data_IF_905547347762
#
_entry.id   IF_905547347762
#
_cell.length_a   1.000
_cell.length_b   1.000
_cell.length_c   1.000
_cell.angle_alpha   90.00
_cell.angle_beta   90.00
_cell.angle_gamma   90.00
#
_symmetry.space_group_name_H-M   'P 1'
#
loop_
_entity.id
_entity.type
_entity.pdbx_description
1 polymer ?
#
# COMPACT_ATOMS: atom_id res chain seq x y z
N UNK A 1 10.10 1.85 16.09
CA UNK A 1 11.39 0.60 15.51
C UNK A 1 10.83 -0.19 15.81
N UNK A 2 10.52 -1.83 15.19
CA UNK A 2 10.02 -2.60 15.56
C UNK A 2 10.82 -3.87 15.37
N UNK A 3 11.14 -5.22 15.88
CA UNK A 3 11.92 -6.19 15.45
C UNK A 3 11.31 -6.99 13.82
N UNK A 4 12.12 -8.11 13.60
CA UNK A 4 11.86 -8.96 12.14
C UNK A 4 10.32 -9.40 12.53
N UNK A 5 10.36 -9.93 13.94
CA UNK A 5 9.03 -9.99 13.74
C UNK A 5 7.58 -9.31 14.55
N UNK A 6 7.56 -7.88 13.85
CA UNK A 6 6.83 -6.79 13.97
C UNK A 6 6.44 -6.64 15.17
N UNK A 7 7.46 -6.92 16.25
CA UNK A 7 7.01 -6.06 17.90
C UNK A 7 7.25 -4.87 18.08
N UNK A 8 6.70 -4.15 18.76
CA UNK A 8 7.59 -2.92 19.23
C UNK A 8 8.10 -3.09 20.59
N UNK A 9 8.92 -2.89 20.53
CA UNK A 9 9.97 -3.55 21.75
C UNK A 9 9.41 -2.46 23.22
N UNK A 10 9.88 -2.96 24.36
CA UNK A 10 9.03 -2.67 25.83
C UNK A 10 7.41 -2.75 26.13
N UNK A 11 6.94 -3.48 24.84
CA UNK A 11 5.31 -3.51 24.83
C UNK A 11 5.03 -4.53 24.18
N UNK A 12 4.37 -5.18 25.63
CA UNK A 12 3.90 -6.28 25.22
C UNK A 12 2.76 -6.97 24.38
N UNK A 13 2.21 -7.68 23.75
CA UNK A 13 1.43 -7.90 22.54
C UNK A 13 1.15 -6.56 21.44
N UNK A 14 1.73 -5.66 21.62
CA UNK A 14 1.68 -4.80 20.45
C UNK A 14 2.95 -5.09 19.21
N UNK A 15 2.17 -4.80 18.12
CA UNK A 15 2.95 -5.08 16.73
C UNK A 15 2.35 -3.83 15.83
N UNK A 16 3.65 -3.46 14.79
CA UNK A 16 3.92 -2.03 14.18
C UNK A 16 3.89 -3.00 13.04
N UNK A 17 3.51 -1.94 11.89
CA UNK A 17 3.84 -2.39 10.27
C UNK A 17 3.58 -1.53 9.44
N UNK A 18 4.12 -1.15 8.01
CA UNK A 18 3.67 -0.29 7.45
C UNK A 18 4.65 0.93 7.39
N UNK A 19 4.04 1.69 6.87
CA UNK A 19 5.04 3.46 6.80
C UNK A 19 5.50 3.48 8.22
N UNK A 20 4.37 3.56 9.17
CA UNK A 20 4.63 3.80 10.17
C UNK A 20 5.10 3.04 11.46
N UNK A 21 6.59 1.60 11.06
CA UNK A 21 6.47 0.84 11.58
C UNK A 21 8.51 1.10 10.87
N UNK A 22 9.21 0.92 11.36
CA UNK A 22 10.44 0.57 10.62
C UNK A 22 11.08 -0.65 10.86
N UNK A 23 10.54 -1.58 10.06
CA UNK A 23 10.52 -3.11 9.61
C UNK A 23 11.71 -3.45 9.42
N UNK A 24 12.91 -4.18 9.93
CA UNK A 24 13.84 -4.91 9.71
C UNK A 24 14.15 -5.68 8.63
N UNK A 25 14.79 -5.67 7.31
CA UNK A 25 14.54 -7.09 6.27
C UNK A 25 16.25 -7.56 6.87
N UNK A 26 15.68 -9.00 6.97
CA UNK A 26 16.95 -10.16 7.31
C UNK A 26 17.69 -9.92 5.60
N UNK A 27 17.29 -10.03 4.58
CA UNK A 27 17.21 -10.02 3.56
C UNK A 27 18.55 -8.91 3.24
N UNK A 28 18.77 -7.76 3.49
CA UNK A 28 19.15 -6.30 3.51
C UNK A 28 20.18 -6.13 4.39
N UNK A 29 20.59 -6.92 5.11
CA UNK A 29 21.73 -6.33 6.13
C UNK A 29 20.91 -5.66 7.37
N UNK A 30 19.44 -6.45 7.84
CA UNK A 30 18.66 -5.70 8.80
C UNK A 30 18.38 -4.22 8.42
N UNK A 31 18.44 -3.57 7.23
CA UNK A 31 17.93 -2.71 6.85
C UNK A 31 16.66 -2.16 6.97
N UNK A 32 16.13 -0.88 7.54
CA UNK A 32 14.73 -0.80 7.14
C UNK A 32 14.12 -0.88 5.70
N UNK A 33 12.86 -2.03 5.82
CA UNK A 33 12.61 -2.00 4.64
C UNK A 33 11.61 -0.72 4.02
N UNK A 34 10.99 -0.58 2.31
CA UNK A 34 10.95 0.34 2.21
C UNK A 34 9.37 0.45 2.91
N UNK A 35 9.05 1.82 2.59
CA UNK A 35 7.90 2.57 3.11
C UNK A 35 7.06 2.72 1.72
N UNK A 36 6.50 1.62 1.30
CA UNK A 36 5.80 1.28 -0.11
C UNK A 36 4.65 0.15 0.43
N UNK A 37 3.55 0.66 -0.55
CA UNK A 37 2.60 0.25 -0.50
C UNK A 37 2.42 -1.72 -0.40
N UNK A 38 3.41 -2.06 -1.62
CA UNK A 38 3.89 -3.64 -1.69
C UNK A 38 4.74 -3.84 -0.60
N UNK A 39 5.87 -3.30 -0.10
CA UNK A 39 5.88 -3.50 0.91
C UNK A 39 4.97 -4.20 2.35
N UNK A 40 4.06 -3.08 2.41
CA UNK A 40 2.80 -2.86 3.62
C UNK A 40 2.10 -4.07 3.61
N UNK A 41 1.40 -4.18 2.40
CA UNK A 41 1.06 -5.40 2.13
C UNK A 41 1.68 -6.97 2.91
N UNK A 42 2.61 -6.64 1.93
CA UNK A 42 3.29 -8.18 2.74
C UNK A 42 3.73 -8.54 3.79
N UNK A 43 4.33 -7.05 4.39
CA UNK A 43 4.45 -6.73 5.98
C UNK A 43 3.32 -6.97 6.96
N UNK A 44 2.00 -6.97 6.34
CA UNK A 44 0.96 -7.76 6.70
C UNK A 44 0.69 -8.71 7.10
N UNK A 45 0.79 -9.68 6.04
CA UNK A 45 0.80 -11.18 6.06
C UNK A 45 1.26 -11.82 7.11
N UNK A 46 2.80 -11.25 6.90
CA UNK A 46 3.57 -11.60 7.99
C UNK A 46 3.87 -11.34 9.36
N UNK A 47 3.20 -10.00 9.93
CA UNK A 47 2.48 -9.68 10.50
C UNK A 47 1.32 -10.13 11.27
N UNK A 48 0.82 -10.84 10.74
CA UNK A 48 -0.65 -12.06 10.93
C UNK A 48 -0.14 -13.11 11.49
N UNK A 49 0.63 -13.38 11.19
CA UNK A 49 1.50 -15.01 11.41
C UNK A 49 2.21 -14.36 12.63
N UNK A 50 3.05 -13.32 12.72
CA UNK A 50 3.55 -13.16 13.63
C UNK A 50 2.70 -12.97 15.33
N UNK A 51 1.55 -12.21 15.27
CA UNK A 51 0.17 -11.98 15.98
C UNK A 51 -0.17 -14.17 16.27
N UNK A 52 -0.63 -14.40 15.24
CA UNK A 52 -1.14 -15.76 15.50
C UNK A 52 0.20 -16.52 16.29
N UNK A 53 1.42 -16.28 15.93
CA UNK A 53 2.19 -16.98 16.91
C UNK A 53 2.31 -16.80 18.17
N UNK A 54 2.24 -15.94 18.90
CA UNK A 54 1.79 -14.80 19.83
C UNK A 54 0.83 -15.46 20.78
N UNK A 55 0.08 -16.11 20.27
CA UNK A 55 -1.50 -16.87 20.57
C UNK A 55 -1.01 -17.96 20.49
N UNK A 56 0.17 -19.04 20.03
CA UNK A 56 0.50 -20.11 20.27
C UNK A 56 -0.38 -20.85 18.92
N UNK A 57 -0.54 -19.94 18.22
CA UNK A 57 -1.63 -20.96 16.74
C UNK A 57 -0.52 -20.94 15.55
N UNK A 58 0.60 -20.56 15.88
CA UNK A 58 1.51 -20.50 14.36
C UNK A 58 3.12 -20.85 14.93
N UNK A 59 4.00 -20.34 14.43
CA UNK A 59 5.38 -20.00 13.89
C UNK A 59 5.87 -18.47 13.62
N UNK A 60 6.30 -17.97 14.79
CA UNK A 60 6.78 -16.70 13.75
C UNK A 60 8.07 -16.76 13.19
N UNK A 61 8.43 -15.57 12.20
CA UNK A 61 8.71 -16.07 11.21
C UNK A 61 9.73 -14.67 10.87
N UNK A 62 10.41 -14.30 10.24
CA UNK A 62 11.51 -12.93 10.10
C UNK A 62 10.96 -12.66 9.02
N UNK A 63 10.51 -11.37 8.69
CA UNK A 63 10.37 -10.30 7.36
C UNK A 63 11.07 -11.18 6.47
N UNK A 64 10.98 -11.55 5.09
CA UNK A 64 12.00 -11.40 4.06
C UNK A 64 11.22 -10.87 3.08
N UNK A 65 12.19 -10.01 2.51
CA UNK A 65 11.53 -9.27 1.27
C UNK A 65 11.97 -9.94 0.15
N UNK A 66 11.22 -10.79 -1.02
CA UNK A 66 11.82 -10.61 -2.06
C UNK A 66 11.68 -9.67 -3.02
N UNK A 67 12.24 -9.09 -4.00
CA UNK A 67 11.91 -7.83 -4.96
C UNK A 67 11.37 -8.62 -6.11
N UNK A 68 10.31 -8.36 -6.17
CA UNK A 68 9.67 -8.69 -7.31
C UNK A 68 9.57 -7.60 -8.63
N UNK A 69 10.40 -6.63 -8.72
CA UNK A 69 10.62 -5.09 -9.19
C UNK A 69 9.60 -4.40 -8.78
N UNK A 70 9.53 -3.24 -10.10
CA UNK A 70 8.95 -2.42 -10.06
C UNK A 70 7.99 -2.11 -11.23
N UNK A 71 6.89 -1.10 -11.41
CA UNK A 71 6.42 -0.56 -12.80
C UNK A 71 6.01 0.81 -12.30
N UNK A 72 6.20 1.26 -12.76
CA UNK A 72 5.94 3.08 -13.25
C UNK A 72 4.95 3.23 -14.64
N UNK A 73 3.40 3.67 -14.08
CA UNK A 73 3.13 4.66 -15.21
C UNK A 73 3.25 6.75 -15.35
N UNK A 74 3.46 6.30 -16.67
CA UNK A 74 4.10 7.84 -17.50
C UNK A 74 3.09 8.73 -17.93
N UNK A 75 1.95 7.38 -18.26
CA UNK A 75 0.41 8.40 -19.32
C UNK A 75 0.75 7.80 -20.28
N UNK A 76 -0.72 8.05 -21.15
CA UNK A 76 -1.06 7.50 -22.19
C UNK A 76 -0.07 5.89 -22.62
N UNK A 77 0.55 5.95 -23.40
CA UNK A 77 0.88 4.93 -24.25
C UNK A 77 2.62 4.76 -23.19
N UNK A 78 3.13 5.65 -22.23
CA UNK A 78 4.42 5.52 -21.72
C UNK A 78 4.23 4.79 -20.61
N UNK A 79 5.12 3.75 -19.93
CA UNK A 79 5.30 3.02 -19.32
C UNK A 79 6.30 2.53 -18.95
N UNK A 80 7.13 2.39 -17.66
CA UNK A 80 8.28 1.40 -17.53
C UNK A 80 7.91 0.36 -16.59
N UNK A 81 8.03 -0.86 -17.05
CA UNK A 81 8.26 -2.03 -15.88
C UNK A 81 9.13 -3.16 -15.80
N UNK A 82 9.73 -3.18 -14.78
CA UNK A 82 11.13 -4.57 -14.66
C UNK A 82 10.40 -5.76 -13.91
N UNK A 83 9.46 -6.43 -14.56
CA UNK A 83 8.81 -7.54 -13.63
C UNK A 83 9.95 -8.91 -14.03
N UNK A 84 10.08 -8.98 -12.68
CA UNK A 84 11.41 -9.97 -12.35
C UNK A 84 12.86 -9.58 -12.70
N UNK A 85 12.97 -8.48 -12.88
CA UNK A 85 14.03 -7.99 -13.88
C UNK A 85 14.16 -8.27 -15.50
N UNK A 86 13.02 -8.56 -15.76
CA UNK A 86 12.78 -8.21 -17.53
C UNK A 86 12.25 -7.10 -17.65
N UNK A 87 13.43 -6.05 -18.40
CA UNK A 87 13.08 -4.55 -18.61
C UNK A 87 11.40 -4.17 -19.40
N UNK A 88 10.79 -3.84 -19.72
CA UNK A 88 9.74 -3.57 -20.50
C UNK A 88 9.20 -1.97 -20.53
N UNK A 89 9.02 -1.35 -21.83
CA UNK A 89 8.90 -0.39 -21.71
C UNK A 89 7.38 0.26 -23.00
N UNK A 90 7.16 1.37 -23.21
CA UNK A 90 5.99 1.44 -23.85
C UNK A 90 4.64 0.60 -23.52
N UNK A 91 3.96 0.42 -24.88
CA UNK A 91 2.55 -0.04 -24.38
C UNK A 91 2.37 -1.37 -23.85
N UNK A 92 3.47 -2.22 -23.94
CA UNK A 92 3.25 -3.72 -23.62
C UNK A 92 3.50 -3.41 -22.08
N UNK A 93 4.41 -2.63 -21.53
CA UNK A 93 4.89 -2.23 -19.58
C UNK A 93 3.35 -1.75 -19.19
N UNK A 94 2.39 -1.07 -20.12
CA UNK A 94 1.65 0.06 -19.77
C UNK A 94 0.01 -0.95 -19.71
N UNK A 95 0.30 -2.37 -20.47
CA UNK A 95 -0.59 -2.82 -20.39
C UNK A 95 -0.38 -3.88 -19.17
N UNK A 96 0.60 -4.44 -18.60
CA UNK A 96 1.06 -4.61 -17.73
C UNK A 96 0.82 -4.65 -16.31
N UNK A 97 0.79 -3.00 -16.45
CA UNK A 97 0.67 -2.23 -15.57
C UNK A 97 -0.93 -2.15 -15.09
N UNK A 98 -1.30 -2.21 -16.21
CA UNK A 98 -3.01 -2.05 -15.60
C UNK A 98 -3.51 -3.43 -15.37
N UNK A 99 -2.98 -4.56 -16.24
CA UNK A 99 -3.87 -5.48 -15.40
C UNK A 99 -3.32 -6.42 -14.08
N UNK A 100 -1.91 -5.94 -13.82
CA UNK A 100 -1.33 -5.70 -11.96
C UNK A 100 -2.75 -5.02 -11.32
N UNK A 101 -2.64 -3.75 -11.38
CA UNK A 101 -3.89 -3.32 -10.69
C UNK A 101 -5.35 -3.67 -10.98
N UNK A 102 -5.63 -4.25 -12.19
CA UNK A 102 -7.01 -4.97 -12.29
C UNK A 102 -7.06 -6.24 -11.39
N UNK A 103 -6.14 -6.73 -11.14
CA UNK A 103 -5.50 -8.03 -10.51
C UNK A 103 -5.46 -7.76 -9.13
N UNK A 104 -5.52 -6.46 -8.53
CA UNK A 104 -5.48 -6.17 -7.25
C UNK A 104 -6.41 -5.68 -6.59
N UNK A 105 -7.87 -5.55 -7.46
CA UNK A 105 -8.69 -5.09 -7.02
C UNK A 105 -9.76 -6.43 -7.08
N UNK A 106 -10.14 -5.91 -5.28
CA UNK A 106 -10.56 -7.43 -4.18
C UNK A 106 -12.00 -7.22 -4.75
N UNK A 107 -12.82 -6.15 -5.57
CA UNK A 107 -14.36 -6.46 -5.64
C UNK A 107 -14.49 -6.88 -7.49
N UNK A 108 -15.12 -7.63 -7.58
CA UNK A 108 -15.15 -8.08 -8.92
C UNK A 108 -16.26 -6.98 -9.78
N UNK A 109 -17.12 -6.15 -9.12
CA UNK A 109 -18.19 -5.27 -9.74
C UNK A 109 -16.80 -3.62 -10.37
N UNK A 110 -16.06 -3.75 -9.26
CA UNK A 110 -14.83 -2.66 -9.16
C UNK A 110 -14.20 -2.94 -10.45
N UNK A 111 -13.72 -4.32 -10.34
CA UNK A 111 -12.44 -4.63 -11.56
C UNK A 111 -13.21 -4.42 -12.92
N UNK A 112 -15.05 -4.63 -12.86
CA UNK A 112 -15.37 -4.52 -14.73
C UNK A 112 -15.41 -3.17 -14.71
N UNK A 113 -16.02 -2.70 -13.58
CA UNK A 113 -16.23 -0.81 -14.09
C UNK A 113 -14.73 -0.46 -14.34
N UNK A 114 -13.17 -0.69 -13.92
CA UNK A 114 -12.36 0.09 -14.36
C UNK A 114 -11.66 -0.39 -15.72
N UNK A 115 -11.89 -1.65 -15.84
CA UNK A 115 -11.09 -3.01 -17.36
C UNK A 115 -12.62 -2.14 -18.36
N UNK A 116 -13.71 -1.60 -18.27
CA UNK A 116 -14.47 -0.91 -19.58
C UNK A 116 -14.49 0.05 -19.46
N UNK A 117 -13.71 1.08 -18.43
CA UNK A 117 -13.08 2.63 -18.65
C UNK A 117 -12.03 2.51 -19.44
N UNK A 118 -10.90 1.53 -19.07
CA UNK A 118 -9.97 1.32 -19.71
C UNK A 118 -10.22 1.25 -21.18
N UNK A 119 -11.10 -0.16 -21.20
CA UNK A 119 -10.98 -0.31 -23.07
C UNK A 119 -11.73 0.79 -23.35
N UNK A 120 -12.73 1.47 -22.91
CA UNK A 120 -13.50 2.67 -23.56
C UNK A 120 -11.91 3.84 -24.01
N UNK A 121 -11.76 4.25 -23.12
CA UNK A 121 -10.58 5.06 -22.92
C UNK A 121 -9.41 5.03 -24.28
N UNK A 122 -9.14 3.95 -24.29
CA UNK A 122 -8.38 3.06 -25.62
C UNK A 122 -8.90 3.21 -27.33
N UNK A 123 -10.33 3.63 -26.77
CA UNK A 123 -10.96 4.10 -28.25
C UNK A 123 -11.63 5.75 -28.44
N UNK A 124 -11.99 5.95 -27.25
CA UNK A 124 -12.06 7.40 -27.29
C UNK A 124 -11.49 8.00 -26.16
N UNK A 125 -11.05 9.97 -26.77
CA UNK A 125 -10.42 10.62 -25.86
C UNK A 125 -10.81 10.52 -24.17
N UNK A 126 -10.08 10.89 -23.69
CA UNK A 126 -10.46 11.21 -21.97
C UNK A 126 -11.01 12.31 -21.89
N UNK A 127 -12.31 11.75 -21.08
CA UNK A 127 -13.36 12.61 -21.01
C UNK A 127 -13.00 13.44 -19.79
N UNK A 128 -12.51 14.66 -19.83
CA UNK A 128 -11.88 15.52 -18.64
C UNK A 128 -13.65 16.10 -17.87
N UNK A 129 -14.37 15.44 -17.48
CA UNK A 129 -15.36 16.31 -16.17
C UNK A 129 -14.79 16.91 -15.23
N UNK A 130 -14.83 18.43 -15.26
CA UNK A 130 -14.47 19.36 -14.36
C UNK A 130 -15.63 19.52 -13.46
N UNK A 131 -15.50 18.08 -12.03
CA UNK A 131 -16.66 18.44 -11.20
C UNK A 131 -16.28 19.59 -10.67
N UNK A 132 -17.14 20.87 -10.75
CA UNK A 132 -16.81 21.97 -9.76
C UNK A 132 -16.39 22.25 -8.68
N UNK A 133 -15.34 22.81 -8.29
CA UNK A 133 -14.78 22.92 -7.37
C UNK A 133 -15.63 23.23 -5.91
N UNK A 134 -16.57 22.66 -5.69
CA UNK A 134 -17.18 23.01 -4.12
C UNK A 134 -16.49 23.56 -3.20
N UNK A 135 -15.87 24.26 -2.61
CA UNK A 135 -14.72 24.82 -1.70
C UNK A 135 -15.34 23.56 -0.31
N UNK A 136 -14.50 22.52 -0.47
CA UNK A 136 -14.87 21.77 1.48
C UNK A 136 -14.61 22.74 2.35
N UNK A 137 -15.66 23.06 3.18
CA UNK A 137 -15.74 23.51 4.33
C UNK A 137 -14.03 23.19 4.83
N UNK A 138 -12.88 24.37 5.28
CA UNK A 138 -11.93 24.29 5.71
C UNK A 138 -11.66 23.37 6.83
N UNK A 139 -11.92 21.78 6.72
CA UNK A 139 -11.75 20.75 7.95
C UNK A 139 -10.23 21.11 8.61
N UNK A 140 -10.25 21.93 9.41
CA UNK A 140 -8.70 21.47 9.87
C UNK A 140 -8.66 20.11 10.83
N UNK A 141 -7.38 19.91 10.48
CA UNK A 141 -6.34 18.54 10.93
C UNK A 141 -7.23 18.16 12.05
N UNK A 142 -7.19 18.65 13.06
CA UNK A 142 -7.99 18.53 13.98
C UNK A 142 -9.50 18.35 14.05
N UNK A 143 -10.39 18.80 12.95
CA UNK A 143 -11.96 18.35 12.80
C UNK A 143 -11.84 16.57 12.19
N UNK A 144 -10.83 16.78 11.70
CA UNK A 144 -10.99 15.28 10.48
C UNK A 144 -10.19 13.83 11.56
N UNK A 145 -9.43 14.29 12.83
CA UNK A 145 -8.62 13.59 13.14
C UNK A 145 -9.29 13.43 14.63
N UNK A 146 -10.25 13.72 14.66
CA UNK A 146 -11.61 13.96 15.82
C UNK A 146 -10.86 13.74 17.22
N UNK A 147 -9.45 14.67 17.55
CA UNK A 147 -8.80 15.40 18.07
C UNK A 147 -9.52 15.68 19.34
N UNK A 148 -10.34 15.86 19.72
CA UNK A 148 -11.65 16.26 21.16
C UNK A 148 -11.45 15.53 21.83
N UNK A 149 -11.68 13.86 20.94
CA UNK A 149 -11.36 13.36 22.74
C UNK A 149 -10.38 12.74 23.01
N UNK A 150 -8.84 13.69 22.74
CA UNK A 150 -7.22 13.37 23.94
C UNK A 150 -7.47 14.88 24.41
N UNK A 151 -8.10 15.68 24.20
CA UNK A 151 -8.46 16.99 25.08
C UNK A 151 -9.61 16.95 25.95
N UNK A 152 -9.15 16.05 26.77
CA UNK A 152 -10.49 15.77 27.62
C UNK A 152 -10.53 17.02 28.89
N UNK A 153 -11.61 17.23 28.72
CA UNK A 153 -12.81 17.41 29.87
C UNK A 153 -11.96 18.40 30.56
N UNK A 154 -11.27 19.40 31.12
CA UNK A 154 -10.44 19.50 31.90
C UNK A 154 -9.70 21.14 32.28
N UNK A 155 -10.72 21.89 32.47
CA UNK A 155 -10.45 23.66 32.69
C UNK A 155 -12.08 24.34 32.98
N UNK A 156 -12.00 23.98 34.23
CA UNK A 156 -13.44 24.84 35.05
C UNK A 156 -14.84 25.38 34.57
#
# INVERSE_FOLDING_TARGET
MVDAQFRVPDVAGMFALGDAAAVPDVTQGCQPAGQTAQHAVRQAAAAARSVAASLGYATARPYRHRNLGFIVDLGGTAAVADPLGVPLSGVPAAALTRMYHLRALPCLTNKTRVAADWLLGAFTPRQIVQLGFLPPAKSSISAAERTDIYTGSGAR
#
